data_IF_708380375466
#
_entry.id   IF_708380375466
#
_cell.length_a   1.000
_cell.length_b   1.000
_cell.length_c   1.000
_cell.angle_alpha   90.00
_cell.angle_beta   90.00
_cell.angle_gamma   90.00
#
_symmetry.space_group_name_H-M   'P 1'
#
loop_
_entity.id
_entity.type
_entity.pdbx_description
1 polymer ?
#
# COMPACT_ATOMS: atom_id res chain seq x y z
N UNK A 1 13.33 3.34 -5.49
CA UNK A 1 11.91 3.24 -5.49
C UNK A 1 10.86 2.54 -3.88
N UNK A 2 12.24 1.34 -3.48
CA UNK A 2 11.47 0.83 -2.04
C UNK A 2 11.01 1.56 -1.06
N UNK A 3 12.42 3.00 -1.14
CA UNK A 3 11.79 4.38 0.16
C UNK A 3 10.49 4.83 -0.58
N UNK A 4 10.60 5.20 -1.49
CA UNK A 4 9.96 6.07 -2.00
C UNK A 4 8.67 5.43 -2.13
N UNK A 5 8.08 4.45 -2.17
CA UNK A 5 7.01 3.82 -2.15
C UNK A 5 6.44 3.40 -0.56
N UNK A 6 7.39 3.52 0.09
CA UNK A 6 7.15 2.97 1.70
C UNK A 6 6.43 4.44 2.07
N UNK A 7 7.41 5.71 1.48
CA UNK A 7 6.70 7.21 2.32
C UNK A 7 5.04 6.82 1.54
N UNK A 8 5.10 7.25 0.00
CA UNK A 8 3.87 7.23 -0.41
C UNK A 8 2.54 6.32 0.25
N UNK A 9 2.92 5.09 1.02
CA UNK A 9 1.83 4.48 1.48
C UNK A 9 1.43 4.47 2.75
N UNK A 10 2.26 5.27 3.31
CA UNK A 10 2.39 5.57 4.55
C UNK A 10 1.69 7.27 5.02
N UNK A 11 1.99 8.10 3.43
CA UNK A 11 1.63 9.28 3.35
C UNK A 11 -0.01 9.08 3.31
N UNK A 12 -0.24 8.19 2.40
CA UNK A 12 -1.80 8.02 1.82
C UNK A 12 -2.20 7.13 3.25
N UNK A 13 -1.70 5.87 3.71
CA UNK A 13 -2.64 5.41 5.05
C UNK A 13 -3.04 6.65 5.73
N UNK A 14 -1.92 7.79 6.20
CA UNK A 14 -2.44 9.14 7.24
C UNK A 14 -3.19 9.77 6.79
N UNK A 15 -3.45 10.02 5.56
CA UNK A 15 -4.65 10.47 4.90
C UNK A 15 -5.58 9.94 5.05
N UNK A 16 -6.00 9.26 4.27
CA UNK A 16 -7.37 8.24 5.01
C UNK A 16 -7.47 7.72 6.22
N UNK A 17 -6.37 7.69 8.03
CA UNK A 17 -7.05 7.43 8.73
C UNK A 17 -6.40 8.05 9.38
N UNK A 18 -6.55 9.38 9.72
CA UNK A 18 -6.05 10.37 10.74
C UNK A 18 -5.87 10.17 12.20
N UNK A 19 -6.50 9.33 12.65
CA UNK A 19 -6.56 8.29 13.92
C UNK A 19 -5.08 7.41 14.22
N UNK A 20 -4.73 7.03 13.01
CA UNK A 20 -2.96 6.53 13.22
C UNK A 20 -2.33 7.77 12.95
N UNK A 21 -1.07 7.46 14.33
CA UNK A 21 0.03 8.57 14.06
C UNK A 21 1.19 7.81 13.23
N UNK A 22 1.60 8.59 12.30
CA UNK A 22 2.15 8.24 11.08
C UNK A 22 3.59 7.79 11.69
N UNK A 23 4.02 7.32 12.79
CA UNK A 23 5.20 7.22 13.66
C UNK A 23 5.11 5.62 13.90
N UNK A 24 3.52 5.00 14.02
CA UNK A 24 3.15 3.74 14.07
C UNK A 24 3.08 2.91 13.06
N UNK A 25 3.01 3.49 11.83
CA UNK A 25 3.16 2.92 10.13
C UNK A 25 4.87 2.77 9.58
N UNK A 26 4.99 1.42 10.03
CA UNK A 26 6.18 0.95 9.46
C UNK A 26 6.01 -0.18 8.66
N UNK A 27 7.18 -0.87 8.04
CA UNK A 27 7.59 -1.94 7.03
C UNK A 27 6.97 -3.05 7.57
N UNK A 28 6.52 -3.37 8.72
CA UNK A 28 5.77 -4.76 9.18
C UNK A 28 4.86 -4.57 9.61
N UNK A 29 4.11 -3.42 9.75
CA UNK A 29 2.37 -3.14 9.85
C UNK A 29 1.81 -3.50 8.48
N UNK A 30 0.53 -4.36 9.00
CA UNK A 30 -0.26 -4.80 8.01
C UNK A 30 -1.25 -4.02 7.54
N UNK A 31 -1.93 -3.98 6.61
CA UNK A 31 -3.27 -2.94 5.89
C UNK A 31 -4.07 -3.43 7.01
N UNK A 32 -4.42 -4.42 7.13
CA UNK A 32 -6.02 -4.66 8.66
C UNK A 32 -5.08 -3.93 10.04
N UNK A 33 -4.16 -3.94 10.39
CA UNK A 33 -3.39 -3.23 11.33
C UNK A 33 -3.82 -1.99 11.79
N UNK A 34 -3.41 -1.28 10.09
CA UNK A 34 -3.83 0.04 9.84
C UNK A 34 -5.06 0.27 9.85
N UNK A 35 -6.31 -1.29 10.07
CA UNK A 35 -7.43 -0.55 9.98
C UNK A 35 -8.16 0.13 8.29
N UNK A 36 -7.35 -0.32 7.28
CA UNK A 36 -7.90 -0.14 5.87
C UNK A 36 -8.50 -1.26 5.32
N UNK A 37 -9.89 -0.36 5.08
CA UNK A 37 -11.07 -1.62 4.83
C UNK A 37 -10.89 -1.82 3.01
N UNK A 38 -12.19 -2.30 2.03
CA UNK A 38 -12.27 -2.71 0.99
C UNK A 38 -12.39 -1.59 0.11
N UNK A 39 -12.93 0.03 1.01
CA UNK A 39 -12.84 0.80 0.33
C UNK A 39 -11.97 1.66 0.10
N UNK A 40 -10.84 1.65 1.03
CA UNK A 40 -9.33 2.34 1.19
C UNK A 40 -8.49 1.84 0.27
N UNK A 41 -8.63 0.40 -0.34
CA UNK A 41 -8.10 -0.19 -1.17
C UNK A 41 -8.16 -0.31 -2.70
N UNK A 42 -9.64 0.17 -2.71
CA UNK A 42 -9.84 1.08 -3.81
C UNK A 42 -9.25 2.06 -4.34
N UNK A 43 -9.23 3.75 -3.29
CA UNK A 43 -8.58 4.25 -3.42
C UNK A 43 -7.23 4.81 -3.76
N UNK A 44 -6.73 3.61 -3.16
CA UNK A 44 -4.91 2.77 -3.13
C UNK A 44 -4.89 2.74 -4.43
N UNK A 45 -5.50 1.40 -4.98
CA UNK A 45 -5.39 1.22 -6.42
C UNK A 45 -5.75 2.20 -7.21
N UNK A 46 -6.22 3.61 -7.56
CA UNK A 46 -6.79 4.48 -8.37
C UNK A 46 -5.38 5.13 -8.42
N UNK A 47 -5.08 5.41 -7.02
CA UNK A 47 -4.19 6.52 -6.37
C UNK A 47 -2.39 5.35 -7.19
N UNK A 48 -2.86 4.12 -6.80
CA UNK A 48 -1.54 3.67 -7.73
C UNK A 48 -1.52 3.60 -9.53
N UNK A 49 -2.30 3.58 -9.62
CA UNK A 49 -2.91 3.53 -11.04
C UNK A 49 -2.48 4.92 -12.08
N UNK A 50 -2.86 5.64 -11.20
CA UNK A 50 -2.51 7.19 -11.67
C UNK A 50 -0.95 7.69 -11.24
N UNK A 51 -0.35 7.32 -10.74
CA UNK A 51 0.74 8.23 -9.93
C UNK A 51 2.19 7.56 -10.15
N UNK A 52 2.02 5.86 -10.39
CA UNK A 52 2.72 4.66 -10.32
C UNK A 52 2.90 3.91 -12.02
N UNK A 53 1.17 3.81 -12.58
CA UNK A 53 0.86 3.05 -13.44
C UNK A 53 0.64 1.40 -13.10
N UNK A 54 0.86 1.82 -12.09
CA UNK A 54 0.48 0.29 -11.24
C UNK A 54 -1.07 -0.59 -10.81
N UNK A 55 -1.43 -1.14 -11.59
CA UNK A 55 -2.70 -2.05 -11.22
C UNK A 55 -2.38 -3.49 -9.64
N UNK A 56 -2.48 -2.56 -8.84
CA UNK A 56 -2.17 -3.47 -7.58
C UNK A 56 -3.40 -4.77 -7.41
N UNK A 57 -4.74 -4.79 -8.30
CA UNK A 57 -5.05 -6.13 -8.31
C UNK A 57 -4.77 -6.90 -9.44
N UNK A 58 -4.39 -6.69 -10.22
CA UNK A 58 -3.68 -7.77 -11.60
C UNK A 58 -3.61 -8.91 -11.28
N UNK A 59 -2.68 -9.53 -10.10
CA UNK A 59 -3.07 -10.89 -9.22
C UNK A 59 -3.91 -10.67 -8.20
N UNK A 60 -5.33 -11.42 -8.77
CA UNK A 60 -6.16 -11.50 -7.71
C UNK A 60 -6.33 -12.54 -6.18
N UNK A 61 -5.44 -13.34 -6.20
CA UNK A 61 -5.23 -14.65 -5.24
C UNK A 61 -4.42 -14.22 -4.33
N UNK A 62 -3.74 -12.76 -4.26
CA UNK A 62 -3.36 -12.44 -3.36
C UNK A 62 -3.82 -11.36 -2.14
N UNK A 63 -3.88 -11.81 -1.00
CA UNK A 63 -4.10 -11.59 0.25
C UNK A 63 -3.41 -10.66 0.49
N UNK A 64 -3.96 -9.34 -0.02
CA UNK A 64 -3.45 -7.58 0.00
C UNK A 64 -3.42 -7.59 1.30
N UNK A 65 -4.77 -7.78 2.37
CA UNK A 65 -4.89 -6.74 3.56
C UNK A 65 -3.82 -7.29 4.91
N UNK A 66 -3.91 -8.54 4.37
CA UNK A 66 -2.64 -9.30 5.27
C UNK A 66 -1.16 -9.40 5.06
N UNK A 67 -0.75 -8.85 4.23
CA UNK A 67 0.62 -8.54 3.87
C UNK A 67 1.05 -7.26 4.59
N UNK A 68 2.43 -7.08 4.76
CA UNK A 68 3.08 -5.98 5.42
C UNK A 68 2.87 -5.31 4.34
N UNK A 69 3.75 -3.93 4.79
CA UNK A 69 3.85 -2.70 3.90
C UNK A 69 5.07 -3.26 2.98
N UNK A 70 6.00 -4.14 3.59
CA UNK A 70 7.38 -4.39 3.12
C UNK A 70 6.95 -5.63 2.25
N UNK A 71 6.06 -6.18 2.44
CA UNK A 71 5.04 -7.60 1.02
C UNK A 71 4.85 -6.73 0.23
N UNK A 72 4.03 -6.09 0.04
CA UNK A 72 3.45 -5.38 -0.20
C UNK A 72 4.29 -4.69 -1.67
N UNK A 73 5.07 -3.60 -1.16
CA UNK A 73 6.13 -2.44 -2.00
C UNK A 73 6.89 -4.03 -3.04
N UNK A 74 7.41 -5.11 -2.14
CA UNK A 74 7.91 -6.15 -3.22
C UNK A 74 7.09 -6.60 -3.97
N UNK A 75 5.67 -6.85 -4.14
CA UNK A 75 4.57 -6.91 -4.74
C UNK A 75 4.61 -6.27 -5.87
N UNK A 76 4.29 -4.43 -5.37
CA UNK A 76 4.14 -3.62 -6.36
C UNK A 76 5.08 -3.63 -7.57
N UNK A 77 6.77 -3.38 -6.92
CA UNK A 77 7.82 -3.30 -7.96
C UNK A 77 7.73 -4.86 -8.56
N UNK A 78 7.30 -5.96 -8.34
CA UNK A 78 7.40 -6.87 -9.42
C UNK A 78 6.11 -6.92 -10.38
N UNK A 79 5.04 -6.14 -9.97
CA UNK A 79 3.71 -6.30 -11.03
C UNK A 79 3.66 -4.90 -11.51
N UNK A 80 4.68 -3.59 -11.26
CA UNK A 80 4.99 -2.66 -11.91
C UNK A 80 6.03 -2.90 -12.88
N UNK A 81 6.89 -4.15 -12.83
CA UNK A 81 8.58 -3.80 -13.59
C UNK A 81 9.12 -2.73 -13.16
N UNK A 82 9.05 -2.41 -11.79
CA UNK A 82 9.59 -1.16 -11.19
C UNK A 82 11.21 -1.65 -10.43
N UNK A 83 12.51 -0.96 -10.92
CA UNK A 83 13.54 -1.11 -10.50
C UNK A 83 14.40 -0.14 -9.05
#
# INVERSE_FOLDING_TARGET
>A
MKEELFYYLRDFVQKLKQDIKIEDINLESTFNQLSLDSMDFVELHVSMMEDFQVDIFKNQHEDLKNMSIDSFISYILKIGNMK
#
